data_IF_718202012907
#
_entry.id   IF_718202012907
#
_cell.length_a   1.000
_cell.length_b   1.000
_cell.length_c   1.000
_cell.angle_alpha   90.00
_cell.angle_beta   90.00
_cell.angle_gamma   90.00
#
_symmetry.space_group_name_H-M   'P 1'
#
loop_
_entity.id
_entity.type
_entity.pdbx_description
1 polymer ?
#
# COMPACT_ATOMS: atom_id res chain seq x y z
N UNK A 1 -16.44 -0.63 1.60
CA UNK A 1 -16.21 -1.33 1.94
C UNK A 1 -14.93 -1.77 2.52
N UNK A 2 -14.89 -3.34 3.42
CA UNK A 2 -14.07 -3.87 4.18
C UNK A 2 -13.68 -4.69 4.28
N UNK A 3 -11.76 -5.48 3.49
CA UNK A 3 -11.96 -6.49 3.06
C UNK A 3 -10.95 -7.17 4.46
N UNK A 4 -9.93 -6.47 4.62
CA UNK A 4 -9.12 -6.07 6.02
C UNK A 4 -9.68 -5.82 7.07
N UNK A 5 -10.05 -6.12 8.35
CA UNK A 5 -10.21 -5.38 9.48
C UNK A 5 -9.41 -5.10 10.64
N UNK A 6 -8.55 -5.74 10.19
CA UNK A 6 -7.42 -5.63 11.33
C UNK A 6 -5.61 -6.24 11.22
N UNK A 7 -5.13 -5.93 11.72
CA UNK A 7 -3.48 -6.58 11.50
C UNK A 7 -3.21 -7.03 12.84
N UNK A 8 -2.62 -8.12 13.03
CA UNK A 8 -2.29 -8.37 14.33
C UNK A 8 -0.43 -8.97 14.16
N UNK A 9 -0.03 -8.49 15.20
CA UNK A 9 1.83 -9.12 15.40
C UNK A 9 1.55 -10.50 16.29
N UNK A 10 1.89 -11.94 15.87
CA UNK A 10 1.84 -12.74 16.47
C UNK A 10 2.79 -13.55 17.17
N UNK A 11 4.15 -12.56 17.28
CA UNK A 11 5.06 -12.56 17.30
C UNK A 11 5.22 -11.73 18.79
N UNK A 12 5.43 -12.64 19.82
CA UNK A 12 5.49 -12.34 21.57
C UNK A 12 6.57 -11.38 21.37
N UNK A 13 6.36 -10.13 22.02
CA UNK A 13 7.48 -8.49 22.19
C UNK A 13 8.67 -8.85 23.14
N UNK A 14 9.13 -10.39 23.42
CA UNK A 14 10.45 -10.31 24.10
C UNK A 14 10.74 -11.03 23.18
N UNK A 15 10.64 -11.05 21.95
CA UNK A 15 11.72 -11.81 20.59
C UNK A 15 11.64 -11.34 19.59
N UNK A 16 11.31 -9.70 19.89
CA UNK A 16 11.06 -8.03 18.70
C UNK A 16 12.44 -7.93 18.95
N UNK A 17 13.71 -8.61 18.78
CA UNK A 17 15.36 -7.78 19.02
C UNK A 17 15.93 -7.70 17.80
N UNK A 18 15.19 -7.99 16.77
CA UNK A 18 16.62 -8.07 15.37
C UNK A 18 15.75 -7.55 14.42
N UNK A 19 16.41 -7.25 13.03
CA UNK A 19 15.55 -6.75 11.95
C UNK A 19 14.65 -7.37 11.74
N UNK A 20 12.80 -7.36 11.37
CA UNK A 20 12.57 -6.00 11.31
C UNK A 20 12.26 -5.25 12.36
N UNK A 21 12.13 -6.18 13.44
CA UNK A 21 11.33 -5.96 14.63
C UNK A 21 12.02 -5.00 15.59
N UNK A 22 13.15 -4.63 15.63
CA UNK A 22 13.97 -3.50 16.11
C UNK A 22 13.26 -2.00 15.23
N UNK A 23 12.92 -2.15 14.45
CA UNK A 23 12.18 -0.85 14.25
C UNK A 23 10.93 -0.24 15.22
N UNK A 24 10.98 0.79 15.86
CA UNK A 24 9.81 0.72 16.80
C UNK A 24 8.42 0.72 16.63
N UNK A 25 8.23 0.86 15.07
CA UNK A 25 6.79 0.56 15.01
C UNK A 25 6.21 -0.49 14.48
N UNK A 26 7.36 -1.65 14.30
CA UNK A 26 6.90 -3.07 14.05
C UNK A 26 7.34 -3.48 15.45
N UNK A 27 8.33 -2.94 16.74
CA UNK A 27 8.82 -3.60 17.69
C UNK A 27 7.35 -3.56 19.00
N UNK A 28 6.37 -1.96 18.44
CA UNK A 28 5.17 -1.82 19.51
C UNK A 28 4.04 -2.64 18.19
N UNK A 29 3.82 -3.13 17.59
CA UNK A 29 2.51 -3.15 16.72
C UNK A 29 2.17 -4.30 17.20
N UNK A 30 0.99 -4.63 18.37
CA UNK A 30 0.34 -6.13 18.96
C UNK A 30 -1.04 -5.96 17.55
N UNK A 31 -1.67 -4.75 17.49
CA UNK A 31 -2.81 -4.45 16.77
C UNK A 31 -3.20 -3.49 15.93
N UNK A 32 -3.02 -3.16 14.67
CA UNK A 32 -4.10 -2.10 14.18
C UNK A 32 -4.91 -2.19 13.32
N UNK A 33 -6.52 -1.65 13.54
CA UNK A 33 -7.56 -1.84 12.89
C UNK A 33 -7.57 -0.82 12.02
N UNK A 34 -8.39 -1.13 10.97
CA UNK A 34 -8.83 -0.45 9.79
C UNK A 34 -10.15 -0.33 9.68
N UNK A 35 -10.98 0.59 9.95
CA UNK A 35 -12.08 1.06 10.13
C UNK A 35 -12.92 1.99 8.73
N UNK A 36 -12.24 2.65 8.29
CA UNK A 36 -12.25 3.17 6.54
C UNK A 36 -11.94 2.22 5.65
N UNK A 37 -12.60 2.35 4.32
CA UNK A 37 -12.22 1.72 3.47
C UNK A 37 -10.45 2.31 2.83
N UNK A 38 -10.14 3.61 2.96
CA UNK A 38 -8.62 4.23 2.60
C UNK A 38 -8.65 4.43 4.15
N UNK A 39 -7.41 3.87 4.04
CA UNK A 39 -5.81 3.53 5.26
C UNK A 39 -4.69 4.12 4.79
N UNK A 40 -4.30 5.89 5.34
CA UNK A 40 -2.85 5.58 5.00
C UNK A 40 -1.96 5.51 6.24
N UNK A 41 -0.70 5.10 5.91
CA UNK A 41 0.02 4.87 6.90
C UNK A 41 1.84 5.85 6.61
N UNK A 42 1.58 6.75 7.72
CA UNK A 42 2.83 8.11 7.09
C UNK A 42 3.61 7.89 8.25
N UNK A 43 5.28 8.50 8.34
CA UNK A 43 5.84 8.77 8.99
C UNK A 43 7.10 8.89 8.61
N UNK A 44 8.13 9.18 9.15
CA UNK A 44 10.12 9.33 8.18
C UNK A 44 10.23 8.47 7.52
N UNK A 45 11.17 8.62 6.51
CA UNK A 45 11.87 7.50 5.98
C UNK A 45 12.49 6.44 7.04
N UNK A 46 12.40 5.45 6.36
CA UNK A 46 13.18 4.52 7.03
C UNK A 46 12.22 3.85 8.53
N UNK A 47 11.63 4.71 8.52
CA UNK A 47 10.10 4.34 9.79
C UNK A 47 9.88 2.97 9.94
N UNK A 48 9.68 2.14 8.87
CA UNK A 48 8.99 0.67 8.62
C UNK A 48 8.00 0.82 8.26
N UNK A 49 7.46 1.45 7.71
CA UNK A 49 5.96 2.22 6.98
C UNK A 49 6.22 0.95 5.96
N UNK A 50 7.08 0.73 4.34
CA UNK A 50 7.22 0.11 3.54
C UNK A 50 7.39 -1.10 3.65
N UNK A 51 8.16 -1.69 4.62
CA UNK A 51 8.45 -2.85 5.44
C UNK A 51 6.72 -3.20 5.99
N UNK A 52 5.98 -2.51 7.03
CA UNK A 52 4.57 -3.26 7.07
C UNK A 52 3.68 -3.32 5.48
N UNK A 53 3.73 -2.38 5.20
CA UNK A 53 2.68 -2.37 3.76
C UNK A 53 3.45 -3.63 3.01
N UNK A 54 4.66 -3.95 2.55
CA UNK A 54 5.25 -4.79 1.92
C UNK A 54 4.22 -6.34 2.74
N UNK A 55 4.60 -6.18 3.94
CA UNK A 55 3.95 -7.41 4.88
C UNK A 55 2.43 -7.75 5.06
N UNK A 56 1.76 -7.05 5.25
CA UNK A 56 0.46 -7.00 4.27
C UNK A 56 0.26 -7.49 2.92
N UNK A 57 1.22 -6.70 2.27
CA UNK A 57 0.52 -7.40 1.23
C UNK A 57 1.10 -8.83 0.55
N UNK A 58 2.09 -9.14 1.07
CA UNK A 58 2.30 -10.71 1.04
C UNK A 58 1.34 -11.30 1.57
N UNK A 59 1.35 -11.33 3.29
CA UNK A 59 0.18 -11.86 3.72
C UNK A 59 -1.27 -11.67 3.17
N UNK A 60 -1.52 -11.00 2.00
CA UNK A 60 -2.91 -10.81 1.28
C UNK A 60 -3.00 -11.32 0.38
N UNK A 61 -1.27 -12.03 -0.03
CA UNK A 61 -1.33 -13.15 -0.94
C UNK A 61 -0.57 -12.50 -2.16
N UNK A 62 -0.05 -10.98 -2.06
CA UNK A 62 0.49 -10.66 -3.68
C UNK A 62 2.39 -11.04 -3.86
N UNK A 63 2.47 -10.89 -4.51
CA UNK A 63 3.73 -11.00 -4.74
C UNK A 63 4.70 -9.59 -4.25
N UNK A 64 5.71 -9.83 -3.27
CA UNK A 64 6.57 -8.57 -2.65
C UNK A 64 7.03 -7.57 -3.57
N UNK A 65 7.78 -8.36 -4.81
CA UNK A 65 7.89 -7.33 -6.03
C UNK A 65 6.40 -6.17 -6.74
N UNK A 66 5.33 -6.50 -6.55
CA UNK A 66 4.20 -6.06 -6.47
C UNK A 66 3.59 -6.32 -8.02
N UNK A 67 2.39 -6.11 -8.75
CA UNK A 67 1.36 -6.57 -9.23
C UNK A 67 0.40 -7.37 -8.61
N UNK A 68 -0.34 -8.30 -9.41
CA UNK A 68 -1.73 -8.79 -9.15
C UNK A 68 -1.74 -10.12 -8.52
N UNK A 69 -2.26 -10.61 -7.69
CA UNK A 69 -2.50 -12.13 -7.15
C UNK A 69 -1.46 -13.40 -8.36
N UNK A 70 -1.50 -12.78 -9.76
CA UNK A 70 -1.13 -13.69 -10.45
C UNK A 70 0.17 -13.77 -11.03
N UNK A 71 1.08 -12.53 -10.50
CA UNK A 71 2.56 -12.30 -11.20
C UNK A 71 3.09 -12.98 -10.04
N UNK A 72 4.02 -14.35 -10.66
CA UNK A 72 5.01 -14.73 -9.41
C UNK A 72 6.26 -14.69 -10.55
N UNK A 73 6.88 -13.58 -9.72
CA UNK A 73 8.30 -13.78 -10.51
C UNK A 73 9.19 -13.04 -9.16
N UNK A 74 10.15 -13.21 -9.37
CA UNK A 74 11.61 -12.68 -8.41
C UNK A 74 12.85 -12.62 -8.68
N UNK A 75 12.77 -11.28 -8.46
CA UNK A 75 14.43 -10.58 -9.14
C UNK A 75 15.63 -11.12 -8.01
N UNK A 76 14.88 -10.56 -6.59
CA UNK A 76 15.84 -11.13 -5.55
C UNK A 76 15.25 -11.13 -4.42
N UNK A 77 15.55 -12.41 -3.34
CA UNK A 77 14.32 -12.95 -2.15
C UNK A 77 15.24 -11.48 -0.88
N UNK A 78 14.58 -10.43 -0.96
CA UNK A 78 14.93 -9.19 -0.47
C UNK A 78 14.06 -8.75 0.46
N UNK A 79 12.86 -9.84 0.32
CA UNK A 79 11.47 -9.06 1.57
C UNK A 79 11.67 -8.93 3.21
N UNK A 80 11.15 -8.58 3.83
CA UNK A 80 11.20 -8.52 5.19
C UNK A 80 10.40 -9.53 5.58
N UNK A 81 10.97 -10.75 6.96
CA UNK A 81 10.56 -11.21 7.57
C UNK A 81 9.32 -11.39 7.99
N UNK A 82 8.55 -10.28 8.57
CA UNK A 82 7.54 -9.78 9.34
C UNK A 82 6.66 -10.04 8.69
N UNK A 83 6.49 -10.85 7.58
CA UNK A 83 5.12 -10.99 6.96
C UNK A 83 4.78 -12.32 7.45
N UNK A 84 5.97 -13.16 8.11
CA UNK A 84 5.51 -14.53 8.42
C UNK A 84 4.78 -14.31 10.01
N UNK A 85 4.87 -13.09 10.48
CA UNK A 85 4.41 -13.19 12.26
C UNK A 85 3.32 -11.93 11.92
N UNK A 86 3.07 -11.73 11.12
CA UNK A 86 1.73 -10.42 10.88
C UNK A 86 0.69 -11.74 10.76
N UNK A 87 -0.81 -11.06 10.96
CA UNK A 87 -1.89 -11.93 10.45
C UNK A 87 -3.01 -10.95 10.35
N UNK A 88 -3.80 -11.02 8.97
CA UNK A 88 -4.54 -10.42 8.88
C UNK A 88 -6.01 -10.96 9.12
N UNK A 89 -7.05 -10.27 9.44
CA UNK A 89 -7.92 -10.70 10.01
C UNK A 89 -9.14 -9.86 9.16
N UNK A 90 -9.67 -11.01 8.38
CA UNK A 90 -10.34 -10.81 7.34
C UNK A 90 -11.78 -10.49 7.53
N UNK A 91 -12.62 -9.71 6.88
CA UNK A 91 -14.50 -9.76 7.44
C UNK A 91 -15.36 -10.71 6.32
N UNK A 92 -16.25 -11.08 6.86
CA UNK A 92 -16.82 -11.95 5.78
C UNK A 92 -16.78 -11.88 4.29
N UNK A 93 -16.38 -10.65 3.59
CA UNK A 93 -16.67 -10.32 2.65
C UNK A 93 -15.16 -10.84 1.52
N UNK A 94 -15.24 -11.17 0.45
CA UNK A 94 -13.95 -11.37 -0.39
C UNK A 94 -13.80 -10.55 -1.35
N UNK A 95 -12.85 -10.00 -1.74
CA UNK A 95 -12.46 -9.23 -2.84
C UNK A 95 -12.18 -10.34 -3.65
N UNK A 96 -12.64 -9.28 -5.10
CA UNK A 96 -12.75 -10.39 -6.72
C UNK A 96 -11.08 -9.76 -7.24
N UNK A 97 -10.93 -8.70 -6.95
CA UNK A 97 -9.96 -7.83 -7.92
C UNK A 97 -8.73 -7.51 -6.81
N UNK A 98 -7.52 -7.46 -6.79
CA UNK A 98 -6.90 -7.24 -6.02
C UNK A 98 -5.26 -6.62 -6.72
N UNK A 99 -4.40 -5.62 -6.21
CA UNK A 99 -3.64 -5.29 -6.40
C UNK A 99 -2.20 -4.76 -5.20
N UNK A 100 -0.70 -5.10 -5.46
CA UNK A 100 0.13 -4.58 -4.75
C UNK A 100 0.81 -3.36 -5.55
N UNK A 101 0.90 -2.23 -5.41
CA UNK A 101 2.05 -1.67 -6.14
C UNK A 101 3.37 -1.35 -5.34
N UNK A 102 4.12 -1.20 -6.19
CA UNK A 102 5.74 -0.48 -5.21
C UNK A 102 6.15 0.25 -5.90
N UNK A 103 6.42 1.66 -5.95
CA UNK A 103 7.00 2.28 -7.22
C UNK A 103 8.10 1.76 -7.29
N UNK A 104 9.43 1.24 -6.32
CA UNK A 104 10.52 1.41 -6.65
C UNK A 104 10.85 -0.38 -7.67
N UNK A 105 9.90 -1.18 -7.62
CA UNK A 105 9.72 -2.15 -8.17
C UNK A 105 8.97 -2.07 -9.51
N UNK A 106 8.08 -1.33 -10.01
CA UNK A 106 7.07 -1.15 -10.85
C UNK A 106 7.96 -1.28 -11.98
N UNK A 107 8.84 -1.59 -12.54
CA UNK A 107 9.56 -1.97 -13.76
C UNK A 107 9.72 -3.12 -13.77
N UNK A 108 9.49 -3.72 -12.68
CA UNK A 108 10.05 -5.24 -12.87
C UNK A 108 8.49 -6.07 -13.03
N UNK A 109 7.32 -5.49 -13.22
CA UNK A 109 6.13 -5.30 -13.04
C UNK A 109 5.85 -4.95 -14.45
N UNK A 110 6.10 -4.10 -14.92
CA UNK A 110 5.74 -3.61 -16.41
C UNK A 110 6.70 -4.68 -17.51
N UNK A 111 7.98 -5.28 -16.81
CA UNK A 111 8.55 -6.65 -17.77
C UNK A 111 7.86 -7.56 -17.62
N UNK A 112 6.93 -7.89 -16.64
CA UNK A 112 5.89 -9.44 -16.24
C UNK A 112 5.06 -9.14 -16.96
N UNK A 113 4.26 -7.74 -17.15
CA UNK A 113 3.11 -7.59 -18.33
C UNK A 113 3.09 -7.93 -19.48
N UNK A 114 4.59 -7.66 -20.19
CA UNK A 114 4.52 -7.81 -20.96
C UNK A 114 4.90 -9.66 -21.68
N UNK A 115 5.88 -10.13 -20.68
CA UNK A 115 6.31 -11.28 -20.68
C UNK A 115 5.09 -12.25 -20.24
N UNK A 116 3.94 -11.80 -19.95
CA UNK A 116 2.76 -12.81 -19.25
C UNK A 116 1.72 -12.27 -20.61
N UNK A 117 1.96 -11.31 -21.67
CA UNK A 117 0.89 -11.05 -22.61
C UNK A 117 -0.08 -10.08 -22.00
N UNK A 118 -0.28 -9.52 -20.77
CA UNK A 118 -1.21 -9.18 -20.07
C UNK A 118 -1.35 -7.55 -20.32
N UNK A 119 -0.51 -6.96 -21.81
CA UNK A 119 -0.69 -5.34 -22.17
C UNK A 119 -2.02 -4.62 -21.82
N UNK A 120 -3.20 -5.85 -22.73
CA UNK A 120 -4.80 -5.00 -22.57
C UNK A 120 -5.24 -4.68 -21.16
N UNK A 121 -5.32 -5.46 -19.95
CA UNK A 121 -5.51 -5.24 -18.69
C UNK A 121 -4.76 -3.91 -18.18
N UNK A 122 -3.74 -3.63 -18.68
CA UNK A 122 -3.15 -2.15 -18.54
C UNK A 122 -3.14 -1.11 -19.53
N UNK A 123 -4.08 -1.21 -20.63
CA UNK A 123 -4.00 -0.45 -21.53
C UNK A 123 -3.13 -0.23 -22.63
N UNK A 124 -2.10 -1.15 -22.44
CA UNK A 124 -1.04 -1.50 -23.10
C UNK A 124 0.57 -1.60 -22.56
N UNK A 125 1.20 -1.95 -23.02
CA UNK A 125 2.89 -2.13 -22.71
C UNK A 125 3.02 -0.80 -21.90
N UNK A 126 3.64 -1.39 -20.96
CA UNK A 126 4.14 -0.02 -19.49
C UNK A 126 5.25 0.30 -19.86
N UNK A 127 6.15 -0.01 -20.59
CA UNK A 127 7.66 0.43 -20.98
C UNK A 127 7.29 1.49 -21.93
N UNK A 128 6.81 1.55 -22.55
CA UNK A 128 6.35 2.48 -23.48
C UNK A 128 5.81 4.00 -23.60
N UNK A 129 6.04 3.99 -22.17
CA UNK A 129 5.55 5.02 -21.01
C UNK A 129 6.48 5.79 -20.35
N UNK A 130 6.40 7.21 -19.62
CA UNK A 130 6.55 7.39 -18.77
C UNK A 130 6.33 7.03 -17.34
N UNK A 131 7.41 6.97 -16.23
CA UNK A 131 6.56 6.59 -14.84
C UNK A 131 5.59 6.58 -14.51
N UNK A 132 5.27 8.13 -14.65
CA UNK A 132 4.34 8.60 -14.22
C UNK A 132 2.18 8.17 -15.12
N UNK A 133 2.63 8.18 -16.43
CA UNK A 133 2.13 7.79 -17.35
C UNK A 133 1.58 6.03 -17.00
N UNK A 134 2.39 5.12 -16.76
CA UNK A 134 2.27 3.96 -16.79
C UNK A 134 1.51 3.67 -15.33
N UNK A 135 1.45 4.64 -13.97
CA UNK A 135 1.24 4.33 -13.22
C UNK A 135 -0.53 4.66 -13.52
N UNK A 136 -0.71 6.00 -14.26
CA UNK A 136 -2.02 6.45 -14.40
C UNK A 136 -2.72 5.05 -15.37
N UNK A 137 -1.90 4.87 -15.97
CA UNK A 137 -2.82 3.54 -16.92
C UNK A 137 -3.04 2.33 -15.80
N UNK A 138 -2.26 2.02 -15.34
CA UNK A 138 -2.54 0.92 -13.93
C UNK A 138 -3.99 1.54 -13.35
N UNK A 139 -3.87 2.74 -12.48
CA UNK A 139 -4.63 3.33 -12.00
C UNK A 139 -6.19 3.07 -12.76
N UNK A 140 -5.68 3.31 -14.00
CA UNK A 140 -7.42 3.54 -14.39
C UNK A 140 -8.07 2.49 -15.35
N UNK A 141 -6.66 1.26 -15.61
CA UNK A 141 -7.51 0.24 -16.53
C UNK A 141 -7.02 -1.33 -15.89
N UNK A 142 -6.36 -1.13 -14.89
CA UNK A 142 -6.31 -2.26 -14.54
C UNK A 142 -7.16 -2.49 -12.87
N UNK A 143 -7.26 -1.46 -12.43
CA UNK A 143 -8.33 -1.38 -10.86
C UNK A 143 -9.85 -1.61 -11.62
N UNK A 144 -10.38 -2.52 -11.10
CA UNK A 144 -11.60 -2.77 -11.96
C UNK A 144 -12.99 -2.42 -10.95
N UNK A 145 -12.93 -2.40 -9.25
CA UNK A 145 -13.24 -2.61 -8.20
C UNK A 145 -13.93 -3.52 -7.21
N UNK A 146 -14.25 -3.52 -6.32
CA UNK A 146 -14.33 -4.65 -5.43
C UNK A 146 -12.95 -5.64 -4.86
N UNK A 147 -12.22 -4.77 -5.05
CA UNK A 147 -11.15 -4.92 -4.74
C UNK A 147 -10.01 -4.61 -3.55
N UNK A 148 -9.00 -5.42 -3.14
CA UNK A 148 -8.35 -4.81 -2.61
C UNK A 148 -6.66 -4.37 -3.03
N UNK A 149 -6.56 -3.08 -2.60
CA UNK A 149 -5.21 -2.13 -2.70
C UNK A 149 -4.31 -2.02 -2.23
N UNK A 150 -3.26 -2.28 -2.59
CA UNK A 150 -2.19 -1.54 -1.26
C UNK A 150 -1.03 -1.54 -1.79
N UNK A 151 -0.21 0.01 -1.90
CA UNK A 151 0.11 1.01 -2.33
C UNK A 151 1.38 1.16 -1.41
N UNK A 152 2.63 1.31 -2.08
CA UNK A 152 3.71 1.87 -0.78
C UNK A 152 4.61 3.10 -1.86
N UNK A 153 4.24 4.07 -1.46
CA UNK A 153 4.70 5.71 -2.22
C UNK A 153 4.53 4.94 -3.22
N UNK A 154 3.43 5.50 -3.48
CA UNK A 154 2.86 5.68 -5.22
C UNK A 154 2.90 7.50 -5.73
N UNK A 155 3.47 8.42 -4.79
CA UNK A 155 3.80 9.67 -4.81
C UNK A 155 4.92 9.60 -5.61
N UNK A 156 6.02 9.06 -5.72
CA UNK A 156 7.53 9.07 -5.85
C UNK A 156 7.64 9.44 -7.14
N UNK A 157 6.35 8.70 -7.86
CA UNK A 157 6.13 8.77 -9.65
C UNK A 157 5.10 9.52 -9.74
N UNK A 158 4.90 10.96 -9.73
CA UNK A 158 3.30 11.52 -9.87
C UNK A 158 3.77 12.93 -9.57
N UNK A 159 3.46 13.90 -10.78
CA UNK A 159 3.25 15.04 -10.47
C UNK A 159 1.94 15.34 -9.21
N UNK A 160 1.79 16.44 -9.10
CA UNK A 160 0.99 17.10 -8.16
C UNK A 160 -0.86 16.71 -8.97
N UNK A 161 -0.76 17.25 -10.12
CA UNK A 161 -1.80 17.34 -11.31
C UNK A 161 -2.15 15.73 -11.31
N UNK A 162 -1.12 14.39 -11.26
CA UNK A 162 -1.73 12.89 -10.89
C UNK A 162 -2.05 12.54 -10.04
N UNK A 163 -1.16 13.02 -8.75
CA UNK A 163 -1.65 13.04 -8.06
C UNK A 163 -3.27 13.35 -7.41
N UNK A 164 -3.73 14.44 -7.67
CA UNK A 164 -5.23 14.48 -7.66
C UNK A 164 -5.90 13.87 -8.18
N UNK A 165 -5.66 13.44 -9.81
CA UNK A 165 -6.01 12.59 -10.62
C UNK A 165 -6.35 10.97 -9.43
N UNK A 166 -5.37 10.65 -8.87
CA UNK A 166 -5.22 9.50 -7.75
C UNK A 166 -6.18 9.58 -7.33
N UNK A 167 -6.25 10.74 -6.15
CA UNK A 167 -7.36 10.95 -5.14
C UNK A 167 -9.00 10.92 -5.59
N UNK A 168 -9.20 11.29 -7.24
CA UNK A 168 -10.38 10.82 -7.81
C UNK A 168 -10.68 9.90 -7.76
N UNK A 169 -9.55 9.03 -8.77
CA UNK A 169 -9.66 7.44 -8.65
C UNK A 169 -9.57 6.28 -7.77
N UNK A 170 -9.35 6.79 -6.34
CA UNK A 170 -9.72 6.11 -5.30
C UNK A 170 -10.95 6.51 -4.61
N UNK A 171 -11.47 7.44 -4.77
CA UNK A 171 -12.96 7.67 -4.43
C UNK A 171 -13.78 6.75 -5.14
N UNK A 172 -13.29 7.16 -6.95
CA UNK A 172 -14.59 5.94 -7.67
C UNK A 172 -14.46 4.25 -7.19
N UNK A 173 -13.23 4.34 -6.98
CA UNK A 173 -12.94 2.63 -6.82
C UNK A 173 -13.44 2.01 -5.22
N UNK A 174 -13.26 2.87 -4.28
CA UNK A 174 -14.18 3.02 -2.93
C UNK A 174 -15.94 2.80 -3.31
N UNK A 175 -16.28 3.71 -4.34
CA UNK A 175 -17.63 3.50 -4.36
C UNK A 175 -17.99 1.97 -4.94
N UNK A 176 -16.79 1.77 -5.90
CA UNK A 176 -17.03 0.47 -6.63
C UNK A 176 -17.01 -0.64 -5.60
N UNK A 177 -16.76 -0.41 -4.43
CA UNK A 177 -16.76 -1.12 -3.10
C UNK A 177 -15.07 -2.28 -3.01
N UNK A 178 -14.05 -0.71 -3.27
CA UNK A 178 -12.81 -1.13 -3.06
C UNK A 178 -12.34 -0.96 -1.67
N UNK A 179 -11.32 -1.15 -1.12
CA UNK A 179 -10.13 -0.67 0.06
C UNK A 179 -9.32 -0.49 -0.35
N UNK A 180 -8.37 0.18 0.24
CA UNK A 180 -6.79 0.86 0.29
C UNK A 180 -6.28 0.86 1.74
N UNK A 181 -5.20 0.61 1.21
CA UNK A 181 -3.96 0.80 2.23
C UNK A 181 -2.64 1.15 1.90
N UNK A 182 -2.67 2.42 1.74
CA UNK A 182 -1.25 3.46 1.34
C UNK A 182 -0.12 4.29 2.22
N UNK A 183 0.78 3.34 2.25
CA UNK A 183 2.23 4.52 3.02
C UNK A 183 2.37 5.43 1.92
N UNK A 184 2.35 6.41 2.36
CA UNK A 184 2.63 7.75 1.87
C UNK A 184 3.59 8.70 2.27
N UNK A 185 3.85 9.63 2.12
CA UNK A 185 4.78 10.98 2.33
C UNK A 185 3.85 12.12 1.85
N UNK A 186 2.98 12.11 0.95
CA UNK A 186 2.33 13.09 0.22
C UNK A 186 1.34 13.78 1.21
N UNK A 187 1.50 15.04 1.55
CA UNK A 187 0.64 16.28 1.85
C UNK A 187 -1.11 15.76 1.04
N UNK A 188 -0.64 15.53 -0.45
CA UNK A 188 -1.84 15.95 -1.33
C UNK A 188 -2.64 14.72 -1.25
N UNK A 189 -2.04 13.40 -0.85
CA UNK A 189 -2.91 12.22 -1.14
C UNK A 189 -3.50 12.15 0.50
N UNK A 190 -2.92 13.03 1.58
CA UNK A 190 -3.51 12.91 2.98
C UNK A 190 -4.50 13.34 3.29
N UNK A 191 -4.87 15.18 2.07
CA UNK A 191 -6.71 15.28 1.53
C UNK A 191 -7.60 14.60 1.15
N UNK A 192 -7.23 13.31 0.95
CA UNK A 192 -8.28 12.29 0.58
C UNK A 192 -9.76 12.31 2.42
N UNK A 193 -11.02 12.60 1.85
CA UNK A 193 -12.02 12.58 3.01
C UNK A 193 -11.84 11.28 3.90
N UNK A 194 -12.55 11.38 5.08
CA UNK A 194 -13.06 10.12 5.73
C UNK A 194 -11.72 8.46 5.82
N UNK A 195 -10.82 8.82 5.86
CA UNK A 195 -9.47 8.15 5.71
C UNK A 195 -9.45 7.90 7.38
N UNK A 196 -8.50 7.11 7.33
CA UNK A 196 -7.90 6.50 8.47
C UNK A 196 -6.41 6.93 8.32
N UNK A 197 -5.44 7.91 9.08
CA UNK A 197 -4.58 8.04 9.04
C UNK A 197 -3.48 7.62 10.59
N UNK A 198 -2.45 6.84 10.24
CA UNK A 198 -1.81 5.93 11.25
C UNK A 198 -0.23 6.62 11.05
N UNK A 199 -0.09 7.20 11.80
CA UNK A 199 1.42 7.60 11.86
C UNK A 199 2.27 6.68 12.69
N UNK A 200 3.91 6.70 12.09
CA UNK A 200 4.57 5.47 12.38
C UNK A 200 5.04 6.24 13.15
N UNK A 201 5.73 6.25 14.45
CA UNK A 201 6.54 7.08 15.37
C UNK A 201 7.64 6.35 16.41
N UNK A 202 8.55 6.56 16.89
CA UNK A 202 9.36 5.65 17.68
C UNK A 202 7.92 5.21 19.27
N UNK A 203 7.29 5.76 19.16
CA UNK A 203 6.18 5.17 20.01
C UNK A 203 5.52 3.95 19.80
N UNK A 204 5.46 3.50 18.36
CA UNK A 204 4.68 2.79 17.57
C UNK A 204 3.88 3.92 16.80
N UNK A 205 2.77 2.71 16.52
CA UNK A 205 1.81 3.62 15.66
C UNK A 205 0.65 4.32 16.05
N UNK A 206 0.23 5.47 15.75
CA UNK A 206 -0.77 5.92 16.08
C UNK A 206 -1.74 6.55 15.50
N UNK A 207 -2.98 6.51 15.82
CA UNK A 207 -4.11 6.95 14.85
C UNK A 207 -3.50 8.45 15.44
N UNK A 208 -3.71 9.08 13.86
CA UNK A 208 -3.92 10.90 14.41
C UNK A 208 -5.11 11.49 13.15
N UNK A 209 -5.56 12.43 13.25
CA UNK A 209 -6.30 13.58 12.37
C UNK A 209 -5.60 14.10 11.53
N UNK A 210 -6.09 14.57 10.28
CA UNK A 210 -5.23 15.19 8.90
C UNK A 210 -4.17 16.18 9.75
N UNK A 211 -5.14 17.11 10.77
CA UNK A 211 -4.53 18.56 10.87
C UNK A 211 -3.64 18.20 11.83
N UNK A 212 -3.56 17.23 12.43
CA UNK A 212 -2.48 17.01 13.20
C UNK A 212 -1.04 16.35 12.56
N UNK A 213 -1.04 16.11 11.63
CA UNK A 213 -0.01 15.72 10.36
C UNK A 213 1.03 16.72 10.68
N UNK A 214 2.30 16.18 10.74
CA UNK A 214 3.51 17.49 10.49
C UNK A 214 3.34 17.84 8.66
N UNK A 215 2.88 16.90 7.98
CA UNK A 215 2.34 17.54 6.24
C UNK A 215 1.40 18.60 6.08
N UNK A 216 0.41 18.10 7.13
CA UNK A 216 -0.41 19.51 7.00
C UNK A 216 0.21 20.79 7.77
N UNK A 217 0.68 20.19 8.59
CA UNK A 217 1.27 21.72 9.20
C UNK A 217 2.33 22.54 8.38
N UNK A 218 3.15 22.01 7.89
CA UNK A 218 4.56 22.18 6.98
C UNK A 218 3.19 22.68 5.79
N UNK A 219 2.52 22.43 5.12
CA UNK A 219 1.90 23.44 4.28
C UNK A 219 0.59 24.70 4.29
N UNK A 220 0.70 24.69 5.82
CA UNK A 220 -0.33 26.00 6.22
C UNK A 220 0.19 27.48 5.83
#
# INVERSE_FOLDING_TARGET
MIYISQIRNNRPTAERNSYPYNIPSIAKLDELSLRNPVTFIIGENGSGKSTLVESIAINAGFNAEGGSRNFNFSTQDSHSVLFEDIQLIRTGYRNKDGYFLRAESFYNVATAVDNYSAQDSYGGSLHERSHGESFLALLHNRLYGNGLYIFDEPESALSVVSQMNMLTRIRELVNARSQFIIATHSPILLAYPDADIYQVTEDGLQHVLYEDTEQYRLTK
#
